data_IF_000739861241
#
_entry.id   IF_000739861241
#
_cell.length_a   1.000
_cell.length_b   1.000
_cell.length_c   1.000
_cell.angle_alpha   90.00
_cell.angle_beta   90.00
_cell.angle_gamma   90.00
#
_symmetry.space_group_name_H-M   'P 1'
#
loop_
_entity.id
_entity.type
_entity.pdbx_description
1 polymer ?
#
# COMPACT_ATOMS: atom_id res chain seq x y z
N UNK A 1 -11.98 8.72 -8.78
CA UNK A 1 -11.74 9.91 -10.20
C UNK A 1 -10.35 10.46 -10.12
N UNK A 2 -10.16 10.93 -11.18
CA UNK A 2 -8.96 11.37 -11.53
C UNK A 2 -7.85 12.34 -10.80
N UNK A 3 -8.75 13.38 -9.96
CA UNK A 3 -7.94 14.07 -8.90
C UNK A 3 -7.11 13.15 -7.83
N UNK A 4 -8.51 12.18 -7.40
CA UNK A 4 -7.98 11.41 -6.23
C UNK A 4 -6.56 10.19 -6.49
N UNK A 5 -6.77 9.79 -7.69
CA UNK A 5 -6.13 8.99 -8.59
C UNK A 5 -4.69 9.79 -8.87
N UNK A 6 -4.31 10.82 -9.05
CA UNK A 6 -3.12 11.50 -9.09
C UNK A 6 -2.82 11.71 -7.92
N UNK A 7 -3.66 12.34 -6.69
CA UNK A 7 -3.02 12.30 -5.20
C UNK A 7 -2.57 10.96 -4.95
N UNK A 8 -2.97 10.13 -5.21
CA UNK A 8 -2.47 8.47 -4.42
C UNK A 8 -0.99 7.90 -5.18
N UNK A 9 -0.97 8.41 -6.77
CA UNK A 9 0.66 8.39 -7.69
C UNK A 9 1.34 9.31 -6.79
N UNK A 10 0.94 10.92 -6.58
CA UNK A 10 1.91 11.50 -6.03
C UNK A 10 2.41 11.03 -4.56
N UNK A 11 1.53 10.34 -3.65
CA UNK A 11 1.94 9.95 -2.16
C UNK A 11 2.60 8.53 -2.31
N UNK A 12 2.05 7.58 -3.28
CA UNK A 12 3.15 6.42 -3.78
C UNK A 12 4.58 7.15 -3.99
N UNK A 13 4.76 7.42 -4.76
CA UNK A 13 6.07 7.80 -5.36
C UNK A 13 6.91 8.96 -4.52
N UNK A 14 6.27 9.60 -3.43
CA UNK A 14 7.05 10.01 -2.23
C UNK A 14 7.24 9.18 -1.02
N UNK A 15 6.77 7.80 -1.03
CA UNK A 15 7.41 6.41 -0.12
C UNK A 15 8.79 6.21 -0.60
N UNK A 16 9.39 5.83 1.13
CA UNK A 16 10.33 5.16 1.06
C UNK A 16 10.70 4.05 0.18
N UNK A 17 11.95 3.93 -0.33
CA UNK A 17 11.96 3.19 -1.86
C UNK A 17 11.31 1.30 -1.78
N UNK A 18 11.82 0.55 -0.43
CA UNK A 18 11.24 -0.45 0.20
C UNK A 18 10.02 -0.29 0.18
N UNK A 19 9.35 0.56 0.92
CA UNK A 19 8.00 0.70 1.06
C UNK A 19 7.34 0.67 -0.02
N UNK A 20 7.71 1.71 -0.93
CA UNK A 20 7.09 1.86 -2.13
C UNK A 20 7.27 0.98 -3.31
N UNK A 21 8.19 -0.18 -3.24
CA UNK A 21 8.54 -1.50 -3.94
C UNK A 21 7.24 -2.07 -3.72
N UNK A 22 7.48 -2.70 -2.27
CA UNK A 22 6.52 -3.21 -1.50
C UNK A 22 4.85 -2.45 -2.30
N UNK A 23 4.83 -1.75 -1.99
CA UNK A 23 3.42 -1.19 -2.16
C UNK A 23 3.12 -1.33 -3.73
N UNK A 24 4.15 -0.99 -4.60
CA UNK A 24 3.91 -1.42 -6.27
C UNK A 24 3.25 -2.43 -6.45
N UNK A 25 4.54 -3.31 -5.82
CA UNK A 25 4.39 -4.71 -6.15
C UNK A 25 2.52 -5.24 -5.69
N UNK A 26 2.05 -5.19 -4.96
CA UNK A 26 0.79 -5.54 -4.24
C UNK A 26 -0.30 -4.75 -5.30
N UNK A 27 0.20 -3.07 -5.32
CA UNK A 27 -0.93 -2.65 -5.90
C UNK A 27 -1.17 -2.32 -7.39
N UNK A 28 0.06 -2.59 -8.04
CA UNK A 28 -0.14 -2.37 -9.60
C UNK A 28 0.49 -3.76 -10.23
N UNK A 29 0.98 -4.87 -9.20
CA UNK A 29 1.49 -6.27 -9.88
C UNK A 29 0.52 -7.40 -9.32
N UNK A 30 -0.44 -7.17 -8.63
CA UNK A 30 -1.42 -7.76 -7.72
C UNK A 30 -0.77 -9.03 -7.24
N UNK A 31 0.35 -8.80 -6.64
CA UNK A 31 1.28 -9.39 -6.22
C UNK A 31 0.80 -9.74 -4.40
N UNK A 32 1.02 -10.93 -4.02
CA UNK A 32 0.61 -11.09 -2.77
C UNK A 32 1.98 -11.11 -1.95
N UNK A 33 1.44 -10.60 -0.05
CA UNK A 33 2.87 -10.62 0.22
C UNK A 33 3.74 -11.29 0.24
N UNK A 34 3.62 -12.91 -0.32
CA UNK A 34 4.48 -14.23 -0.25
C UNK A 34 5.17 -13.91 -1.03
N UNK A 35 4.76 -13.32 -2.32
CA UNK A 35 4.93 -13.87 -3.54
C UNK A 35 6.07 -12.16 -3.39
N UNK A 36 5.82 -11.18 -3.09
CA UNK A 36 6.51 -9.95 -2.84
C UNK A 36 7.76 -10.66 -1.94
N UNK A 37 7.94 -11.35 -0.86
CA UNK A 37 8.61 -11.78 -0.06
C UNK A 37 9.76 -12.64 -0.92
N UNK A 38 9.04 -13.60 -1.50
CA UNK A 38 10.02 -14.13 -2.81
C UNK A 38 10.51 -13.45 -3.67
N UNK A 39 10.19 -12.87 -4.46
CA UNK A 39 10.31 -12.02 -5.47
C UNK A 39 11.87 -10.82 -4.41
N UNK A 40 11.39 -9.85 -3.72
CA UNK A 40 12.51 -9.13 -3.11
C UNK A 40 13.71 -9.99 -2.26
N UNK A 41 13.67 -11.51 -2.19
CA UNK A 41 14.31 -12.13 -1.30
C UNK A 41 14.64 -11.48 0.15
N UNK A 42 13.40 -11.20 0.78
CA UNK A 42 13.34 -11.03 2.29
C UNK A 42 12.21 -11.99 2.92
N UNK A 43 12.12 -11.74 4.15
CA UNK A 43 11.02 -12.52 4.94
C UNK A 43 9.82 -12.49 4.25
N UNK A 44 8.74 -12.61 4.91
CA UNK A 44 7.02 -12.66 4.87
C UNK A 44 7.00 -11.19 5.97
N UNK A 45 7.42 -11.33 6.97
CA UNK A 45 7.39 -10.45 7.97
C UNK A 45 8.21 -8.91 7.49
N UNK A 46 9.18 -8.92 6.87
CA UNK A 46 9.84 -7.76 6.34
C UNK A 46 8.51 -6.81 5.12
N UNK A 47 8.12 -7.90 4.61
CA UNK A 47 6.95 -7.15 3.62
C UNK A 47 6.36 -6.53 4.23
N UNK A 48 5.42 -7.25 5.46
CA UNK A 48 4.38 -6.67 6.28
C UNK A 48 4.64 -5.42 6.74
N UNK A 49 5.63 -5.07 7.43
CA UNK A 49 6.36 -4.42 8.01
C UNK A 49 6.41 -3.23 6.89
N UNK A 50 6.64 -3.10 5.89
CA UNK A 50 6.82 -1.96 4.60
C UNK A 50 6.11 -1.94 4.46
N UNK A 51 4.85 -2.96 4.50
CA UNK A 51 3.42 -2.59 3.69
C UNK A 51 2.82 -1.84 5.03
N UNK A 52 2.75 -1.67 6.00
CA UNK A 52 2.02 -1.68 7.53
C UNK A 52 2.93 0.04 7.09
N UNK A 53 4.00 0.56 7.31
CA UNK A 53 4.83 1.44 7.17
C UNK A 53 3.94 2.62 5.98
N UNK A 54 4.20 1.80 4.60
CA UNK A 54 3.66 2.33 3.41
C UNK A 54 1.90 2.83 3.49
N UNK A 55 1.31 2.34 3.98
CA UNK A 55 -0.04 2.15 4.36
C UNK A 55 -0.47 3.46 5.66
N UNK A 56 0.51 3.28 6.54
CA UNK A 56 0.67 4.54 7.59
C UNK A 56 1.18 5.94 7.23
N UNK A 57 2.19 5.78 6.17
CA UNK A 57 2.67 6.85 5.33
C UNK A 57 1.21 7.66 4.09
N UNK A 58 0.76 6.60 3.52
CA UNK A 58 -0.30 7.00 2.37
C UNK A 58 -1.58 7.55 2.89
N UNK A 59 -1.88 7.22 4.56
CA UNK A 59 -3.11 7.59 5.40
C UNK A 59 -2.59 8.94 5.97
N UNK A 60 -1.00 9.22 6.30
CA UNK A 60 -0.83 10.61 6.85
C UNK A 60 -0.78 11.88 5.47
N UNK A 61 -0.73 11.07 4.46
CA UNK A 61 -0.82 12.22 3.36
C UNK A 61 -2.00 12.71 2.96
N UNK A 62 -2.80 11.27 2.51
CA UNK A 62 -4.11 12.08 1.81
C UNK A 62 -5.24 12.11 3.12
N UNK A 63 -5.03 11.10 4.38
CA UNK A 63 -6.20 11.31 4.87
C UNK A 63 -6.67 9.75 4.91
N UNK A 64 -7.19 9.60 6.10
CA UNK A 64 -8.11 8.10 6.25
C UNK A 64 -9.21 7.99 5.22
N UNK A 65 -10.00 8.57 4.70
CA UNK A 65 -11.09 8.36 3.94
C UNK A 65 -10.39 8.18 2.69
N UNK A 66 -10.01 9.41 2.12
CA UNK A 66 -9.40 9.35 0.75
C UNK A 66 -8.87 7.86 0.57
N UNK A 67 -7.79 7.34 1.38
CA UNK A 67 -7.11 5.91 1.40
C UNK A 67 -8.25 4.98 1.50
N UNK A 68 -8.87 5.23 2.20
CA UNK A 68 -10.24 3.84 1.88
C UNK A 68 -10.68 4.35 0.85
N UNK A 69 -10.85 5.07 0.17
CA UNK A 69 -11.76 5.66 -1.45
C UNK A 69 -10.56 5.24 -2.34
N UNK A 70 -9.73 5.43 -2.42
CA UNK A 70 -8.75 4.84 -3.69
C UNK A 70 -8.87 3.51 -3.25
N UNK A 71 -8.44 3.03 -2.38
CA UNK A 71 -8.25 0.93 -1.91
C UNK A 71 -9.96 0.34 -2.91
N UNK A 72 -10.85 1.19 -2.01
CA UNK A 72 -12.43 0.67 -2.77
C UNK A 72 -12.38 0.56 -4.03
N UNK A 73 -11.77 1.83 -4.87
CA UNK A 73 -12.23 1.75 -6.17
C UNK A 73 -10.83 0.97 -7.24
N UNK A 74 -9.74 0.35 -6.64
CA UNK A 74 -8.47 -0.41 -6.86
C UNK A 74 -9.48 -1.72 -6.87
N UNK A 75 -9.95 -2.31 -6.05
CA UNK A 75 -11.13 -3.57 -5.53
C UNK A 75 -9.72 -4.03 -4.81
N UNK A 76 -8.99 -3.54 -4.38
CA UNK A 76 -7.60 -3.88 -3.50
C UNK A 76 -8.21 -3.98 -1.57
N UNK A 77 -9.34 -3.54 -1.12
CA UNK A 77 -9.85 -3.63 -0.03
C UNK A 77 -9.91 -4.58 1.06
N UNK A 78 -10.11 -6.18 0.46
CA UNK A 78 -10.06 -7.07 1.15
C UNK A 78 -8.42 -7.22 1.51
N UNK A 79 -7.76 -7.17 0.69
CA UNK A 79 -6.00 -7.24 0.83
C UNK A 79 -5.40 -6.36 1.76
N UNK A 80 -5.67 -5.35 2.06
CA UNK A 80 -5.47 -3.91 2.64
C UNK A 80 -6.51 -4.09 4.04
N UNK A 81 -7.62 -4.37 3.94
CA UNK A 81 -8.55 -4.09 5.38
C UNK A 81 -7.63 -4.45 6.64
N UNK A 82 -7.61 -5.94 6.70
CA UNK A 82 -6.47 -6.10 8.41
C UNK A 82 -5.43 -4.86 8.33
N UNK A 83 -4.49 -4.29 7.53
CA UNK A 83 -3.60 -3.61 8.06
C UNK A 83 -4.07 -2.42 8.34
N UNK A 84 -5.06 -1.68 7.42
CA UNK A 84 -5.81 -0.78 7.65
C UNK A 84 -6.95 -0.67 9.13
N UNK A 85 -7.00 -1.33 9.38
CA UNK A 85 -7.60 -1.69 10.94
C UNK A 85 -6.90 -1.94 12.01
N UNK A 86 -5.20 -2.43 11.61
CA UNK A 86 -4.29 -2.36 12.53
C UNK A 86 -4.08 -0.93 12.99
N UNK A 87 -4.03 0.20 11.64
CA UNK A 87 -3.65 1.44 11.72
C UNK A 87 -4.16 2.09 12.68
N UNK A 88 -5.47 2.00 12.83
CA UNK A 88 -6.45 2.73 13.35
C UNK A 88 -6.86 2.31 14.77
#
# INVERSE_FOLDING_TARGET
DAELRRKLSDAINELPGKCRMVFKLSYLHDMKNKEIADTMGVSLRTVEAHMYKALKLLRDKLGYLNLMLALFFIGKVSVFASSVVLLS
#
